data_IF_854256335456
#
_entry.id   IF_854256335456
#
_cell.length_a   1.000
_cell.length_b   1.000
_cell.length_c   1.000
_cell.angle_alpha   90.00
_cell.angle_beta   90.00
_cell.angle_gamma   90.00
#
_symmetry.space_group_name_H-M   'P 1'
#
loop_
_entity.id
_entity.type
_entity.pdbx_description
1 polymer ?
#
# COMPACT_ATOMS: atom_id res chain seq x y z
N UNK A 1 19.57 9.30 -13.43
CA UNK A 1 18.72 9.87 -14.25
C UNK A 1 17.13 9.49 -13.69
N UNK A 2 16.59 8.51 -13.96
CA UNK A 2 15.66 7.46 -13.55
C UNK A 2 15.12 7.60 -11.99
N UNK A 3 15.87 7.76 -10.63
CA UNK A 3 15.38 8.06 -9.47
C UNK A 3 15.22 9.47 -9.52
N UNK A 4 15.89 10.64 -10.09
CA UNK A 4 15.72 12.00 -10.07
C UNK A 4 13.97 12.16 -10.63
N UNK A 5 13.93 11.76 -11.86
CA UNK A 5 13.00 11.77 -12.44
C UNK A 5 11.61 11.33 -11.19
N UNK A 6 11.80 10.20 -10.51
CA UNK A 6 10.66 9.77 -9.76
C UNK A 6 10.29 10.20 -8.48
N UNK A 7 11.65 11.04 -8.17
CA UNK A 7 11.41 12.05 -6.57
C UNK A 7 10.73 13.41 -7.42
N UNK A 8 10.63 13.59 -8.70
CA UNK A 8 10.42 15.07 -9.09
C UNK A 8 8.99 14.70 -9.23
N UNK A 9 8.20 13.26 -9.18
CA UNK A 9 6.86 13.26 -9.37
C UNK A 9 5.99 13.43 -7.89
N UNK A 10 5.44 14.51 -7.79
CA UNK A 10 4.80 14.46 -6.79
C UNK A 10 3.28 13.76 -7.27
N UNK A 11 3.29 12.57 -6.20
CA UNK A 11 2.07 12.13 -5.65
C UNK A 11 1.15 12.57 -5.11
N UNK A 12 1.30 14.35 -4.60
CA UNK A 12 0.43 14.99 -4.03
C UNK A 12 -0.25 15.93 -4.97
N UNK A 13 0.73 16.11 -6.31
CA UNK A 13 -0.03 17.14 -7.12
C UNK A 13 0.52 16.63 -8.64
N UNK A 14 -0.40 15.42 -9.43
CA UNK A 14 0.34 15.15 -10.63
C UNK A 14 -0.29 15.63 -11.91
N UNK A 15 0.82 16.63 -12.30
CA UNK A 15 0.85 17.26 -13.53
C UNK A 15 1.46 17.57 -14.66
N UNK A 16 2.13 16.05 -15.05
CA UNK A 16 2.87 16.06 -15.96
C UNK A 16 1.57 14.97 -16.73
N UNK A 17 1.01 14.75 -17.88
CA UNK A 17 0.40 13.80 -18.66
C UNK A 17 1.24 13.01 -19.03
N UNK A 18 2.86 13.47 -19.82
CA UNK A 18 3.55 12.53 -20.41
C UNK A 18 3.71 11.61 -19.95
N UNK A 19 4.55 11.57 -18.84
CA UNK A 19 5.07 10.96 -17.81
C UNK A 19 3.96 9.82 -17.12
N UNK A 20 2.57 10.46 -17.07
CA UNK A 20 1.24 9.66 -16.59
C UNK A 20 0.60 8.51 -17.44
N UNK A 21 1.19 9.37 -19.10
CA UNK A 21 0.20 8.27 -20.12
C UNK A 21 1.28 7.02 -20.05
N UNK A 22 2.20 7.07 -19.53
CA UNK A 22 3.82 5.48 -19.65
C UNK A 22 2.98 5.00 -18.01
N UNK A 23 3.00 3.87 -18.78
CA UNK A 23 3.51 2.55 -17.91
C UNK A 23 5.11 2.65 -17.42
N UNK A 24 5.60 2.41 -16.16
CA UNK A 24 6.70 2.45 -15.87
C UNK A 24 7.62 1.68 -16.79
N UNK A 25 7.13 0.34 -17.33
CA UNK A 25 8.04 -0.36 -18.39
C UNK A 25 8.09 1.14 -19.39
N UNK A 26 7.25 1.06 -19.90
CA UNK A 26 7.24 2.12 -21.03
C UNK A 26 8.70 3.23 -20.83
N UNK A 27 8.26 3.57 -19.92
CA UNK A 27 9.21 4.82 -18.92
C UNK A 27 10.39 4.17 -19.15
N UNK A 28 10.91 3.20 -18.49
CA UNK A 28 12.29 2.20 -18.33
C UNK A 28 12.71 2.08 -19.87
N UNK A 29 12.25 1.86 -20.98
CA UNK A 29 12.38 1.22 -22.22
C UNK A 29 12.49 3.02 -23.32
N UNK A 30 11.84 3.79 -22.66
CA UNK A 30 12.27 4.99 -23.48
C UNK A 30 13.62 5.80 -22.96
N UNK A 31 14.33 5.36 -21.67
CA UNK A 31 15.30 5.80 -21.31
C UNK A 31 16.60 5.24 -21.98
N UNK A 32 16.45 4.16 -23.18
CA UNK A 32 17.37 3.47 -23.67
C UNK A 32 18.51 2.88 -22.68
N UNK A 33 17.88 2.14 -21.84
CA UNK A 33 18.65 1.59 -20.73
C UNK A 33 19.07 -0.13 -21.26
N UNK A 34 20.26 -0.53 -20.21
CA UNK A 34 20.88 -1.80 -21.05
C UNK A 34 19.60 -2.98 -20.59
N UNK A 35 19.46 -4.59 -21.03
CA UNK A 35 18.67 -5.37 -20.87
C UNK A 35 18.50 -5.77 -19.29
N UNK A 36 19.83 -5.59 -18.66
CA UNK A 36 20.12 -5.52 -17.04
C UNK A 36 19.44 -4.79 -16.34
N UNK A 37 19.52 -3.37 -16.94
CA UNK A 37 18.76 -2.20 -16.05
C UNK A 37 17.36 -2.30 -15.79
N UNK A 38 16.77 -2.92 -17.38
CA UNK A 38 15.22 -3.36 -17.18
C UNK A 38 15.15 -4.47 -16.24
N UNK A 39 16.16 -5.63 -16.31
CA UNK A 39 15.70 -6.68 -15.10
C UNK A 39 15.78 -6.30 -13.84
N UNK A 40 16.58 -5.47 -13.39
CA UNK A 40 16.63 -4.69 -12.41
C UNK A 40 15.38 -3.94 -11.89
N UNK A 41 15.24 -3.15 -12.43
CA UNK A 41 13.94 -2.62 -12.14
C UNK A 41 12.90 -3.47 -12.54
N UNK A 42 12.57 -4.23 -12.82
CA UNK A 42 11.69 -5.41 -12.89
C UNK A 42 11.60 -6.08 -11.12
N UNK A 43 12.51 -6.83 -11.08
CA UNK A 43 13.17 -7.25 -9.28
C UNK A 43 12.45 -5.86 -8.39
N UNK A 44 12.68 -4.66 -8.76
CA UNK A 44 12.02 -3.63 -7.79
C UNK A 44 10.95 -3.44 -7.82
N UNK A 45 10.04 -3.34 -8.81
CA UNK A 45 9.17 -3.33 -9.01
C UNK A 45 8.19 -4.28 -8.64
N UNK A 46 8.40 -5.58 -8.64
CA UNK A 46 7.65 -6.50 -8.20
C UNK A 46 7.43 -6.66 -6.63
N UNK A 47 8.84 -6.25 -5.92
CA UNK A 47 8.80 -6.31 -4.39
C UNK A 47 8.10 -5.25 -4.04
N UNK A 48 8.55 -3.85 -4.74
CA UNK A 48 7.91 -2.42 -4.19
C UNK A 48 6.35 -2.19 -4.29
N UNK A 49 6.01 -2.56 -5.96
CA UNK A 49 4.65 -2.68 -5.74
C UNK A 49 3.23 -3.60 -6.73
N UNK A 50 4.21 -4.49 -6.31
CA UNK A 50 3.92 -6.19 -6.37
C UNK A 50 3.37 -6.30 -7.66
N UNK A 51 3.82 -5.59 -8.77
CA UNK A 51 3.95 -5.58 -10.46
C UNK A 51 4.74 -6.12 -11.21
N UNK A 52 5.12 -6.88 -12.02
CA UNK A 52 5.87 -7.36 -13.21
C UNK A 52 6.18 -6.25 -14.18
N UNK A 53 6.73 -5.53 -14.33
CA UNK A 53 7.20 -4.35 -15.12
C UNK A 53 7.37 -4.54 -16.83
N UNK A 54 8.31 -6.28 -16.73
CA UNK A 54 7.85 -6.93 -18.32
C UNK A 54 6.38 -7.60 -18.30
N UNK A 55 5.48 -7.45 -17.61
CA UNK A 55 3.90 -8.03 -18.16
C UNK A 55 3.66 -6.60 -19.23
N UNK A 56 3.34 -7.08 -20.28
CA UNK A 56 2.02 -6.82 -21.30
C UNK A 56 0.91 -5.72 -20.43
N UNK A 57 0.26 -6.34 -19.36
CA UNK A 57 -0.62 -6.24 -18.06
C UNK A 57 -0.09 -4.70 -16.99
N UNK A 58 1.35 -4.22 -17.09
CA UNK A 58 1.98 -3.63 -16.47
C UNK A 58 0.91 -1.90 -16.09
N UNK A 59 -0.59 -2.17 -15.70
CA UNK A 59 -1.21 -0.73 -15.45
C UNK A 59 -1.02 -0.74 -14.61
N UNK A 60 0.49 0.35 -13.97
CA UNK A 60 0.68 1.05 -12.91
C UNK A 60 1.36 2.31 -14.20
N UNK A 61 1.01 3.15 -13.83
CA UNK A 61 1.97 4.96 -14.23
C UNK A 61 3.03 4.97 -13.69
N UNK A 62 3.81 5.58 -14.05
CA UNK A 62 4.92 6.15 -13.71
C UNK A 62 4.90 6.88 -12.63
N UNK A 63 4.30 7.33 -12.51
CA UNK A 63 3.27 8.50 -11.29
C UNK A 63 3.01 7.27 -10.04
N UNK A 64 2.81 6.08 -10.14
CA UNK A 64 2.60 5.13 -8.99
C UNK A 64 3.94 4.80 -8.46
N UNK A 65 4.89 5.34 -8.84
CA UNK A 65 6.50 5.06 -8.03
C UNK A 65 5.88 5.72 -6.57
N UNK A 66 6.84 4.56 -5.87
CA UNK A 66 6.48 5.61 -4.12
C UNK A 66 7.17 6.90 -3.97
N UNK A 67 6.65 7.71 -3.95
CA UNK A 67 7.16 9.13 -3.64
C UNK A 67 8.09 9.60 -2.80
N UNK A 68 8.85 8.82 -2.24
CA UNK A 68 10.34 8.34 -1.59
C UNK A 68 11.48 8.17 -2.24
N UNK A 69 11.39 7.65 -3.18
CA UNK A 69 12.05 7.04 -4.12
C UNK A 69 12.04 5.70 -3.93
N UNK A 70 12.67 4.86 -5.11
CA UNK A 70 13.33 3.49 -4.92
C UNK A 70 14.41 3.25 -3.88
N UNK A 71 15.04 3.88 -4.40
CA UNK A 71 16.67 4.02 -3.43
C UNK A 71 15.78 3.94 -2.12
N UNK A 72 15.39 4.85 -1.82
CA UNK A 72 14.73 4.61 -0.20
C UNK A 72 14.11 3.73 0.64
N UNK A 73 13.43 2.85 -0.16
CA UNK A 73 12.31 2.19 -0.19
C UNK A 73 13.65 0.28 -0.12
N UNK A 74 14.38 0.72 -1.14
CA UNK A 74 15.45 -0.25 -1.46
C UNK A 74 16.53 -0.27 -0.22
N UNK A 75 16.99 0.69 0.87
CA UNK A 75 18.40 0.63 1.06
C UNK A 75 17.96 -0.28 2.76
N UNK A 76 18.90 -0.84 2.40
CA UNK A 76 19.33 -1.68 4.00
C UNK A 76 19.53 -0.79 5.40
N UNK A 77 20.86 0.15 5.38
CA UNK A 77 21.42 0.77 6.40
C UNK A 77 21.11 2.20 6.36
N UNK A 78 21.58 2.97 7.50
CA UNK A 78 21.04 4.21 7.50
C UNK A 78 19.53 4.34 8.66
N UNK A 79 19.38 5.70 8.55
CA UNK A 79 18.83 6.27 9.60
C UNK A 79 16.95 6.64 9.16
N UNK A 80 16.83 6.66 7.76
CA UNK A 80 15.11 7.03 7.55
C UNK A 80 15.04 6.35 6.58
N UNK A 81 14.53 5.10 6.45
CA UNK A 81 14.15 3.94 5.46
C UNK A 81 13.04 3.04 5.92
N UNK A 82 12.46 2.58 4.95
CA UNK A 82 11.35 1.44 5.16
C UNK A 82 11.68 0.19 5.74
N UNK A 83 12.80 -0.22 5.98
CA UNK A 83 13.25 -1.33 6.28
C UNK A 83 14.54 -1.39 7.68
N UNK A 84 14.17 -0.17 8.46
CA UNK A 84 15.50 0.08 9.42
C UNK A 84 15.00 -0.86 10.74
N UNK A 85 13.93 -0.76 10.63
CA UNK A 85 13.34 -1.51 12.30
C UNK A 85 12.24 -2.18 12.30
N UNK A 86 12.03 -3.18 13.17
CA UNK A 86 10.78 -3.89 13.29
C UNK A 86 10.22 -3.65 14.78
N UNK A 87 8.59 -3.49 14.50
CA UNK A 87 8.17 -3.44 15.85
C UNK A 87 8.62 -5.43 16.61
N UNK A 88 8.81 -5.81 17.60
CA UNK A 88 9.30 -6.37 18.59
C UNK A 88 7.92 -7.48 19.03
N UNK A 89 6.80 -6.78 19.21
CA UNK A 89 5.87 -7.48 19.65
C UNK A 89 4.54 -7.50 18.50
N UNK A 90 5.06 -7.60 17.00
CA UNK A 90 4.84 -7.28 15.90
C UNK A 90 3.65 -5.81 15.37
N UNK A 91 3.38 -5.08 14.51
CA UNK A 91 2.88 -4.08 13.70
C UNK A 91 1.56 -3.98 14.19
N UNK A 92 0.78 -4.68 14.73
CA UNK A 92 -0.82 -4.87 15.21
C UNK A 92 -0.70 -4.64 16.40
N UNK A 93 0.61 -4.13 17.00
CA UNK A 93 0.44 -3.85 18.55
C UNK A 93 0.50 -2.07 18.53
N UNK A 94 0.12 -1.16 17.23
CA UNK A 94 0.17 -0.38 17.20
C UNK A 94 -1.45 0.19 17.17
N UNK A 95 -2.15 -0.78 16.73
CA UNK A 95 -3.60 -0.26 16.55
C UNK A 95 -4.43 -1.34 17.89
N UNK A 96 -3.45 -2.01 18.32
CA UNK A 96 -4.15 -2.80 19.53
C UNK A 96 -4.28 -1.81 20.43
N UNK A 97 -3.17 -1.07 20.80
CA UNK A 97 -3.08 0.32 21.90
C UNK A 97 -3.55 0.97 21.86
N UNK A 98 -4.06 2.13 20.28
CA UNK A 98 -4.87 3.02 19.99
C UNK A 98 -6.05 2.89 20.29
N UNK A 99 -6.70 0.79 19.91
CA UNK A 99 -7.92 0.85 20.43
C UNK A 99 -8.35 0.96 22.02
N UNK A 100 -7.34 0.75 22.62
CA UNK A 100 -7.32 0.37 24.40
C UNK A 100 -7.54 1.36 24.93
N UNK A 101 -6.82 2.78 24.06
CA UNK A 101 -6.76 4.20 24.94
C UNK A 101 -8.15 4.95 24.24
N UNK A 102 -8.54 4.26 23.49
CA UNK A 102 -9.84 4.80 23.18
C UNK A 102 -11.44 4.45 24.18
N UNK A 103 -12.01 5.21 24.60
CA UNK A 103 -13.59 4.88 25.28
C UNK A 103 -14.43 3.75 24.66
N UNK A 104 -14.13 2.97 25.96
CA UNK A 104 -15.09 1.35 25.79
C UNK A 104 -16.68 2.07 25.04
N UNK A 105 -16.61 1.14 24.12
CA UNK A 105 -17.42 1.11 22.95
C UNK A 105 -16.83 1.89 21.57
N UNK A 106 -16.39 3.05 21.63
CA UNK A 106 -15.90 3.35 20.37
C UNK A 106 -15.38 2.54 19.15
N UNK A 107 -14.30 1.06 19.20
CA UNK A 107 -14.38 0.44 18.45
C UNK A 107 -15.23 -0.13 18.46
N UNK A 108 -15.79 -1.03 16.97
CA UNK A 108 -17.09 -1.68 16.35
C UNK A 108 -16.45 -2.61 15.86
N UNK A 109 -16.40 -4.26 16.25
CA UNK A 109 -15.86 -5.33 15.10
C UNK A 109 -17.10 -5.59 14.61
N UNK A 110 -16.98 -6.34 13.58
CA UNK A 110 -17.96 -7.40 12.51
C UNK A 110 -19.30 -5.95 12.36
N UNK A 111 -19.02 -5.12 12.70
CA UNK A 111 -19.93 -4.02 12.18
C UNK A 111 -19.48 -3.31 10.64
N UNK A 112 -19.80 -4.37 8.98
CA UNK A 112 -19.32 -3.45 8.40
C UNK A 112 -20.91 -2.36 8.06
N UNK A 113 -19.96 -1.54 7.43
CA UNK A 113 -21.13 -0.54 7.00
C UNK A 113 -21.53 -0.97 5.34
N UNK A 114 -22.90 -0.72 5.60
CA UNK A 114 -23.41 -1.29 4.34
C UNK A 114 -24.24 0.30 3.74
N UNK A 115 -24.27 1.07 4.28
CA UNK A 115 -24.52 2.58 3.87
C UNK A 115 -24.44 4.02 4.66
N UNK A 116 -22.97 4.99 4.51
CA UNK A 116 -22.57 6.13 4.51
C UNK A 116 -23.55 7.07 4.13
N UNK A 117 -23.99 7.88 4.92
CA UNK A 117 -25.13 9.06 4.65
C UNK A 117 -24.72 10.30 5.37
N UNK A 118 -24.87 11.52 5.52
CA UNK A 118 -25.08 13.03 4.88
C UNK A 118 -26.68 13.51 4.14
N UNK A 119 -26.20 14.74 5.40
CA UNK A 119 -27.61 16.00 4.72
C UNK A 119 -26.89 17.57 4.87
N UNK A 120 -27.69 18.32 4.02
CA UNK A 120 -27.18 19.72 4.51
C UNK A 120 -28.07 20.25 5.95
N UNK A 121 -26.95 20.58 6.65
CA UNK A 121 -27.26 21.56 7.96
C UNK A 121 -27.53 20.36 8.92
N UNK A 122 -27.27 18.83 8.68
CA UNK A 122 -27.52 17.92 9.76
C UNK A 122 -26.53 16.77 9.33
N UNK A 123 -25.35 17.19 9.15
CA UNK A 123 -24.35 15.75 9.56
C UNK A 123 -24.32 14.17 8.84
N UNK A 124 -23.43 13.31 9.12
CA UNK A 124 -23.52 11.98 8.65
C UNK A 124 -24.17 10.67 9.35
N UNK A 125 -25.18 9.71 8.85
CA UNK A 125 -25.64 8.79 9.28
C UNK A 125 -24.34 7.79 8.95
N UNK A 126 -23.89 6.65 9.83
CA UNK A 126 -23.26 5.14 9.34
C UNK A 126 -24.25 4.65 9.63
N UNK A 127 -25.06 3.74 8.09
CA UNK A 127 -25.72 2.17 8.69
C UNK A 127 -24.89 0.99 8.53
N UNK A 128 -25.26 0.55 9.77
CA UNK A 128 -24.41 -0.80 9.70
C UNK A 128 -25.55 -1.80 9.32
N UNK A 129 -24.82 -3.14 8.94
CA UNK A 129 -25.38 -4.36 9.00
C UNK A 129 -26.55 -4.81 9.88
N UNK A 130 -25.87 -4.74 11.44
CA UNK A 130 -26.79 -4.85 12.58
C UNK A 130 -28.11 -3.94 12.01
N UNK A 131 -28.22 -3.09 11.46
CA UNK A 131 -29.55 -2.30 11.69
C UNK A 131 -29.02 -1.32 12.93
N UNK A 132 -28.10 -1.16 13.47
CA UNK A 132 -27.51 0.06 14.40
C UNK A 132 -26.94 1.38 13.54
N UNK A 133 -28.14 2.08 13.05
CA UNK A 133 -27.73 3.52 12.49
C UNK A 133 -27.22 4.38 13.61
N UNK A 134 -26.05 4.77 13.06
CA UNK A 134 -24.97 5.77 13.96
C UNK A 134 -25.68 7.07 13.19
N UNK A 135 -25.89 8.43 13.93
CA UNK A 135 -26.59 9.03 13.46
C UNK A 135 -26.10 10.32 12.54
N UNK A 136 -26.24 10.51 11.64
CA UNK A 136 -27.20 11.64 11.38
C UNK A 136 -28.42 11.01 9.81
N UNK A 137 -28.02 11.14 8.55
CA UNK A 137 -28.62 11.77 7.71
C UNK A 137 -28.74 10.61 5.95
N UNK A 138 -28.02 10.85 4.79
CA UNK A 138 -28.05 10.21 3.68
C UNK A 138 -27.03 10.73 2.71
N UNK A 139 -26.14 9.77 1.64
CA UNK A 139 -25.59 9.67 0.93
C UNK A 139 -25.65 10.33 -0.30
N UNK A 140 -24.95 11.31 -1.61
CA UNK A 140 -25.07 11.48 -2.44
C UNK A 140 -24.17 10.53 -3.56
N UNK A 141 -24.08 9.83 -4.75
CA UNK A 141 -23.48 10.00 -6.05
C UNK A 141 -21.74 10.17 -5.15
N UNK A 142 -21.20 9.48 -5.60
CA UNK A 142 -19.48 9.77 -5.64
C UNK A 142 -19.23 10.75 -7.05
N UNK A 143 -18.42 12.34 -6.70
CA UNK A 143 -18.53 12.72 -7.67
C UNK A 143 -17.56 12.04 -9.25
N UNK A 144 -17.62 12.00 -10.16
CA UNK A 144 -17.56 11.61 -11.74
C UNK A 144 -16.12 11.44 -11.27
N UNK A 145 -15.20 12.15 -11.16
CA UNK A 145 -13.66 11.53 -10.98
C UNK A 145 -13.25 10.89 -9.91
N UNK A 146 -14.11 11.33 -8.78
CA UNK A 146 -13.94 10.08 -7.21
C UNK A 146 -14.48 8.62 -7.52
N UNK A 147 -15.23 8.86 -8.41
CA UNK A 147 -16.23 7.39 -9.19
C UNK A 147 -14.76 6.77 -9.90
N UNK A 148 -14.20 7.84 -11.00
CA UNK A 148 -13.70 6.90 -11.89
C UNK A 148 -12.09 6.43 -11.19
N UNK A 149 -11.83 7.06 -9.83
CA UNK A 149 -10.64 6.22 -9.27
C UNK A 149 -10.76 5.35 -8.49
N UNK A 150 -12.14 5.35 -7.75
CA UNK A 150 -12.68 3.97 -7.32
C UNK A 150 -12.40 2.85 -8.32
N UNK A 151 -13.15 3.24 -9.28
CA UNK A 151 -13.43 1.72 -10.20
C UNK A 151 -12.18 1.71 -11.11
N UNK A 152 -10.86 2.58 -10.84
CA UNK A 152 -9.51 2.17 -11.81
C UNK A 152 -8.83 1.80 -10.69
N UNK A 153 -8.85 1.69 -9.62
CA UNK A 153 -7.64 1.31 -8.48
C UNK A 153 -7.76 -0.33 -8.88
N UNK A 154 -6.44 -1.03 -9.10
CA UNK A 154 -6.17 -2.04 -9.09
C UNK A 154 -5.16 -2.63 -7.98
N UNK A 155 -5.71 -3.89 -6.73
CA UNK A 155 -5.31 -4.72 -6.18
C UNK A 155 -4.27 -5.88 -7.38
N UNK A 156 -3.05 -6.35 -6.30
CA UNK A 156 -2.21 -7.19 -7.48
C UNK A 156 -1.77 -8.21 -6.53
N UNK A 157 -1.58 -9.62 -7.03
CA UNK A 157 -1.17 -10.42 -6.50
C UNK A 157 0.21 -10.15 -5.61
N UNK A 158 0.02 -10.65 -4.05
CA UNK A 158 1.19 -9.93 -3.43
C UNK A 158 0.95 -10.87 -2.02
N UNK A 159 1.99 -11.85 -1.75
CA UNK A 159 1.64 -13.15 -0.92
C UNK A 159 2.97 -12.94 0.15
N UNK A 160 2.94 -12.81 1.36
CA UNK A 160 4.18 -12.66 2.12
C UNK A 160 4.64 -14.52 2.71
N UNK A 161 5.26 -14.81 2.64
CA UNK A 161 5.99 -16.41 2.89
C UNK A 161 7.19 -15.92 3.87
N UNK A 162 7.38 -16.26 4.73
CA UNK A 162 8.40 -16.77 6.01
C UNK A 162 9.21 -18.11 5.92
N UNK A 163 10.31 -18.15 5.61
CA UNK A 163 11.19 -19.69 5.42
C UNK A 163 11.53 -19.53 6.85
N UNK A 164 11.54 -20.66 7.72
CA UNK A 164 11.84 -20.48 8.90
C UNK A 164 13.28 -21.73 8.92
N UNK A 165 14.34 -21.36 9.62
CA UNK A 165 15.28 -22.51 9.82
C UNK A 165 16.22 -22.42 11.44
N UNK A 166 16.74 -23.70 11.48
CA UNK A 166 17.08 -23.67 12.71
C UNK A 166 18.86 -22.64 13.01
N UNK A 167 19.49 -22.17 12.11
CA UNK A 167 20.28 -20.98 12.44
C UNK A 167 19.96 -20.09 11.11
N UNK A 168 20.42 -19.02 11.60
CA UNK A 168 21.04 -18.08 10.34
C UNK A 168 22.01 -18.31 9.66
N UNK A 169 22.39 -19.56 9.02
CA UNK A 169 23.67 -19.91 8.51
C UNK A 169 23.92 -19.34 7.02
N UNK A 170 23.17 -18.37 6.50
CA UNK A 170 24.13 -17.54 5.46
C UNK A 170 24.61 -16.10 6.65
N UNK A 171 24.00 -16.16 7.59
CA UNK A 171 25.19 -14.76 8.34
C UNK A 171 26.21 -15.32 9.28
N UNK A 172 26.15 -16.68 9.09
CA UNK A 172 27.44 -17.92 9.46
C UNK A 172 28.53 -17.47 8.46
N UNK A 173 28.34 -17.73 7.03
CA UNK A 173 29.14 -16.98 5.73
C UNK A 173 29.16 -15.66 4.88
N UNK A 174 28.76 -14.74 6.24
CA UNK A 174 29.24 -13.51 6.12
C UNK A 174 28.14 -12.73 4.76
N UNK A 175 26.72 -13.14 4.67
CA UNK A 175 25.71 -12.58 4.02
C UNK A 175 24.28 -12.18 4.68
N UNK A 176 24.00 -10.52 4.72
CA UNK A 176 23.21 -10.43 5.07
C UNK A 176 21.30 -10.66 4.97
N UNK A 177 21.85 -11.76 4.57
CA UNK A 177 20.15 -12.46 4.18
C UNK A 177 19.36 -11.31 2.84
N UNK A 178 19.87 -10.39 2.71
CA UNK A 178 19.55 -9.81 0.97
C UNK A 178 19.18 -10.74 0.10
N UNK A 179 18.64 -10.87 -0.92
CA UNK A 179 18.81 -12.06 -2.15
C UNK A 179 17.67 -11.09 -3.28
N UNK A 180 18.40 -10.94 -4.20
CA UNK A 180 17.84 -10.47 -5.14
C UNK A 180 17.57 -11.68 -6.43
N UNK A 181 16.43 -12.10 -7.00
CA UNK A 181 15.92 -12.69 -7.98
C UNK A 181 15.46 -12.31 -9.02
N UNK A 182 15.87 -12.18 -10.36
CA UNK A 182 15.57 -11.96 -11.71
C UNK A 182 14.68 -13.38 -12.09
N UNK A 183 14.87 -14.26 -11.41
CA UNK A 183 13.70 -15.02 -11.55
C UNK A 183 12.64 -15.94 -10.90
N UNK A 184 11.59 -16.10 -10.58
CA UNK A 184 10.35 -16.32 -10.07
C UNK A 184 10.86 -17.18 -8.59
N UNK A 185 9.41 -17.65 -8.11
CA UNK A 185 8.49 -16.68 -7.82
C UNK A 185 8.39 -15.52 -6.99
N UNK A 186 9.08 -15.85 -5.89
CA UNK A 186 10.11 -14.54 -5.16
C UNK A 186 10.78 -13.45 -6.12
N UNK A 187 10.95 -11.99 -5.81
CA UNK A 187 11.96 -11.49 -6.30
C UNK A 187 12.75 -10.71 -5.27
N UNK A 188 12.59 -10.41 -4.21
CA UNK A 188 13.73 -9.97 -3.13
C UNK A 188 13.39 -11.18 -1.94
N UNK A 189 14.10 -11.58 -0.89
CA UNK A 189 13.94 -12.16 0.30
C UNK A 189 14.84 -11.34 1.34
N UNK A 190 14.53 -10.77 2.02
CA UNK A 190 15.08 -10.25 3.54
C UNK A 190 15.42 -11.24 4.78
N UNK A 191 16.90 -10.88 5.89
CA UNK A 191 16.76 -11.59 6.66
C UNK A 191 15.74 -10.61 7.74
N UNK A 192 15.03 -11.62 8.45
CA UNK A 192 14.12 -11.09 9.76
C UNK A 192 14.20 -12.14 10.96
N UNK A 193 15.25 -12.52 11.03
CA UNK A 193 15.79 -13.67 11.98
C UNK A 193 15.92 -12.26 13.55
N UNK A 194 15.54 -13.38 14.97
CA UNK A 194 15.22 -12.50 16.04
C UNK A 194 16.36 -13.32 16.60
N UNK A 195 17.81 -12.86 16.48
CA UNK A 195 18.96 -13.77 17.61
C UNK A 195 18.20 -13.86 18.87
N UNK A 196 17.60 -12.77 19.26
CA UNK A 196 16.89 -12.69 20.93
C UNK A 196 15.97 -13.82 21.41
N UNK A 197 15.24 -14.15 19.93
CA UNK A 197 14.21 -15.27 20.81
C UNK A 197 14.32 -16.12 19.99
N UNK A 198 15.63 -16.76 19.64
CA UNK A 198 16.01 -18.24 18.55
C UNK A 198 15.48 -18.22 17.44
N UNK A 199 15.09 -17.34 16.45
CA UNK A 199 14.47 -17.58 15.35
C UNK A 199 15.22 -17.16 14.42
N UNK A 200 15.16 -18.03 13.27
CA UNK A 200 16.16 -17.88 12.07
C UNK A 200 15.35 -17.72 10.93
N UNK A 201 14.94 -16.45 10.07
CA UNK A 201 14.31 -16.87 9.35
C UNK A 201 14.11 -15.56 7.68
N UNK A 202 13.95 -16.08 6.66
CA UNK A 202 13.94 -15.13 5.24
C UNK A 202 12.47 -14.96 5.02
N UNK A 203 12.40 -13.87 4.87
CA UNK A 203 10.50 -13.14 4.43
C UNK A 203 11.18 -13.22 3.14
N UNK A 204 10.30 -14.00 2.36
CA UNK A 204 10.18 -13.61 0.59
C UNK A 204 8.60 -13.16 0.34
N UNK A 205 8.46 -12.14 -0.94
CA UNK A 205 7.77 -11.49 -1.51
C UNK A 205 7.21 -12.02 -2.62
N UNK A 206 6.25 -13.56 -2.68
CA UNK A 206 5.83 -13.49 -4.22
C UNK A 206 4.65 -12.59 -4.75
N UNK A 207 4.98 -12.13 -5.66
CA UNK A 207 4.00 -10.75 -6.23
C UNK A 207 3.97 -11.19 -8.18
N UNK A 208 3.31 -10.14 -8.36
CA UNK A 208 2.85 -10.07 -9.62
C UNK A 208 2.20 -11.58 -10.40
N UNK A 209 2.47 -11.55 -11.63
CA UNK A 209 1.70 -12.96 -12.32
C UNK A 209 2.81 -13.98 -12.32
N UNK A 210 4.11 -14.17 -11.49
CA UNK A 210 4.87 -14.72 -10.87
C UNK A 210 4.54 -15.33 -9.84
N UNK A 211 4.20 -14.79 -8.68
CA UNK A 211 3.42 -14.80 -7.77
C UNK A 211 2.26 -15.56 -7.83
N UNK A 212 1.04 -15.22 -8.74
CA UNK A 212 0.24 -15.74 -9.26
C UNK A 212 0.31 -17.38 -9.50
N UNK A 213 0.98 -17.46 -10.83
CA UNK A 213 1.46 -18.99 -11.45
C UNK A 213 1.85 -19.67 -10.15
N UNK A 214 2.95 -19.39 -9.22
CA UNK A 214 3.00 -20.15 -8.51
C UNK A 214 1.29 -20.48 -7.16
N UNK A 215 0.69 -20.06 -7.16
CA UNK A 215 -0.40 -20.03 -6.19
C UNK A 215 -1.44 -21.00 -6.63
N UNK A 216 -1.67 -20.84 -8.13
CA UNK A 216 -2.04 -22.17 -9.11
C UNK A 216 -1.55 -23.04 -9.17
N UNK A 217 0.18 -23.22 -9.59
CA UNK A 217 0.78 -24.21 -9.52
C UNK A 217 0.81 -25.21 -8.21
N UNK A 218 0.77 -24.59 -7.03
CA UNK A 218 0.43 -25.09 -5.33
C UNK A 218 -0.96 -25.53 -5.31
N UNK A 219 -1.47 -24.82 -5.53
CA UNK A 219 -3.18 -25.05 -5.47
C UNK A 219 -3.76 -24.74 -3.78
N UNK A 220 -2.81 -23.57 -3.75
CA UNK A 220 -2.75 -22.32 -2.50
C UNK A 220 -4.46 -22.52 -1.81
N UNK A 221 -5.26 -21.93 -3.00
CA UNK A 221 -6.70 -21.98 -2.76
C UNK A 221 -7.74 -23.43 -1.76
N UNK A 222 -6.74 -24.36 -2.05
CA UNK A 222 -7.41 -25.36 -1.51
C UNK A 222 -6.26 -25.83 -0.21
N UNK A 223 -5.61 -25.38 0.00
CA UNK A 223 -4.47 -25.51 1.39
C UNK A 223 -5.29 -24.46 2.56
N UNK A 224 -5.26 -23.57 2.00
CA UNK A 224 -5.89 -22.41 2.84
C UNK A 224 -6.73 -22.31 4.10
N UNK A 225 -7.18 -23.68 4.20
CA UNK A 225 -7.83 -24.24 5.51
C UNK A 225 -7.14 -25.05 6.52
N UNK A 226 -5.38 -25.04 6.01
CA UNK A 226 -4.53 -25.86 6.70
C UNK A 226 -3.31 -25.30 7.02
N UNK A 227 -2.70 -24.45 6.38
CA UNK A 227 -1.33 -23.65 7.18
C UNK A 227 -1.46 -22.30 6.88
N UNK A 228 -2.63 -21.62 7.98
CA UNK A 228 -2.77 -20.01 8.30
C UNK A 228 -1.14 -20.04 8.52
N UNK A 229 -0.30 -20.13 9.22
CA UNK A 229 0.68 -19.77 9.96
C UNK A 229 1.72 -19.43 9.06
N UNK A 230 1.65 -19.57 7.80
CA UNK A 230 2.99 -19.67 7.28
C UNK A 230 2.47 -18.81 6.01
N UNK A 231 1.23 -18.56 5.42
CA UNK A 231 0.61 -17.50 4.26
C UNK A 231 0.03 -16.19 4.65
N UNK A 232 0.71 -15.39 4.99
CA UNK A 232 -0.08 -13.94 4.97
C UNK A 232 -0.22 -13.52 3.76
N UNK A 233 -1.48 -12.98 3.50
CA UNK A 233 -1.59 -11.74 2.69
C UNK A 233 -0.92 -10.58 2.34
N UNK A 234 -0.15 -10.41 1.49
CA UNK A 234 0.81 -9.01 1.85
C UNK A 234 0.39 -7.92 1.44
N UNK A 235 1.15 -6.76 1.52
CA UNK A 235 0.72 -5.63 1.66
C UNK A 235 0.55 -5.22 0.11
N UNK A 236 -0.34 -5.25 -0.57
CA UNK A 236 -0.49 -4.82 -2.18
C UNK A 236 -0.72 -3.63 -2.26
N UNK A 237 -0.01 -2.62 -2.64
CA UNK A 237 -0.09 -1.07 -2.82
C UNK A 237 -1.49 -1.01 -4.14
N UNK A 238 -2.23 -0.50 -4.05
CA UNK A 238 -3.23 -0.45 -5.12
C UNK A 238 -3.17 0.68 -6.03
N UNK A 239 -2.67 0.34 -7.36
CA UNK A 239 -2.34 0.85 -8.71
C UNK A 239 -3.26 1.33 -9.67
N UNK A 240 -2.87 2.96 -9.82
CA UNK A 240 -3.41 3.34 -10.94
C UNK A 240 -3.41 3.25 -12.14
N UNK A 241 -3.92 2.92 -13.65
CA UNK A 241 -3.92 2.88 -14.84
C UNK A 241 -3.09 4.36 -15.35
N UNK A 242 -2.43 4.63 -16.48
CA UNK A 242 -1.74 5.16 -16.84
C UNK A 242 -2.78 6.85 -17.72
N UNK A 243 -2.83 7.74 -17.52
CA UNK A 243 -3.87 8.99 -17.49
C UNK A 243 -4.51 9.05 -16.39
N UNK A 244 -4.73 8.20 -15.70
CA UNK A 244 -6.13 8.07 -14.60
C UNK A 244 -5.52 9.09 -13.08
N UNK A 245 -4.69 9.47 -13.11
CA UNK A 245 -3.86 9.75 -12.00
C UNK A 245 -3.78 11.57 -12.16
N UNK A 246 -3.62 11.92 -13.52
CA UNK A 246 -4.17 13.27 -14.19
C UNK A 246 -5.05 13.57 -14.24
N UNK A 247 -6.17 12.53 -14.61
CA UNK A 247 -7.13 13.23 -14.74
C UNK A 247 -7.95 13.25 -13.64
N UNK A 248 -7.68 12.73 -12.43
CA UNK A 248 -8.38 12.43 -11.33
C UNK A 248 -7.78 12.53 -10.01
N UNK A 249 -6.62 12.57 -9.89
CA UNK A 249 -5.78 12.03 -8.85
C UNK A 249 -5.48 13.55 -7.66
N UNK A 250 -6.49 14.78 -8.48
CA UNK A 250 -6.37 15.88 -7.01
C UNK A 250 -8.01 15.56 -6.01
N UNK A 251 -8.79 14.85 -7.17
CA UNK A 251 -10.61 14.26 -6.32
C UNK A 251 -10.02 12.78 -5.18
N UNK A 252 -8.66 12.79 -5.36
CA UNK A 252 -8.54 11.66 -4.20
C UNK A 252 -7.92 11.87 -2.73
N UNK A 253 -8.45 13.04 -2.26
CA UNK A 253 -8.25 13.88 -1.35
C UNK A 253 -9.34 14.33 -0.60
N UNK A 254 -9.95 15.23 -1.60
CA UNK A 254 -11.21 16.06 -1.82
C UNK A 254 -12.42 15.52 -1.00
N UNK A 255 -12.95 15.77 0.04
CA UNK A 255 -13.78 15.58 0.80
C UNK A 255 -15.00 15.66 0.23
N UNK A 256 -16.16 14.46 0.20
CA UNK A 256 -17.56 14.43 -0.20
C UNK A 256 -18.53 15.46 0.56
N UNK A 257 -18.80 16.55 0.35
CA UNK A 257 -19.79 17.10 1.51
C UNK A 257 -18.86 16.70 3.31
N UNK A 258 -19.60 16.00 3.74
CA UNK A 258 -19.23 15.66 5.66
C UNK A 258 -18.18 14.35 5.13
N UNK A 259 -17.64 13.57 4.43
CA UNK A 259 -16.86 12.58 4.20
C UNK A 259 -15.29 12.87 4.14
N UNK A 260 -14.45 12.64 4.77
CA UNK A 260 -12.81 13.15 4.19
C UNK A 260 -12.33 11.89 4.07
N UNK A 261 -11.67 11.43 3.42
CA UNK A 261 -10.55 10.02 3.08
C UNK A 261 -9.25 10.20 3.56
N UNK A 262 -9.28 9.16 4.51
CA UNK A 262 -7.92 8.35 5.10
C UNK A 262 -7.61 7.21 4.64
N UNK A 263 -6.83 6.76 5.21
CA UNK A 263 -5.92 5.44 3.92
C UNK A 263 -4.72 6.06 3.47
N UNK A 264 -3.45 4.99 3.61
CA UNK A 264 -2.12 5.70 3.20
C UNK A 264 -1.88 5.67 1.90
N UNK A 265 -3.16 5.32 1.01
CA UNK A 265 -3.20 5.98 -0.50
C UNK A 265 -3.35 7.21 -0.56
N UNK A 266 -3.77 8.12 -0.21
CA UNK A 266 -4.55 9.09 0.66
C UNK A 266 -3.26 10.38 0.79
N UNK A 267 -2.51 9.69 1.40
CA UNK A 267 -1.16 10.45 1.73
C UNK A 267 -0.54 11.19 1.11
N UNK A 268 0.40 12.81 1.18
CA UNK A 268 1.18 12.88 0.19
C UNK A 268 2.58 12.49 0.32
N UNK A 269 3.19 11.95 1.32
CA UNK A 269 4.46 11.09 1.27
C UNK A 269 3.93 9.90 1.99
N UNK A 270 5.03 8.59 1.92
CA UNK A 270 5.01 7.24 2.72
C UNK A 270 3.83 6.90 2.18
N UNK A 271 2.90 6.95 0.90
CA UNK A 271 1.80 6.17 0.26
C UNK A 271 2.00 4.65 0.30
N UNK A 272 1.53 3.70 0.34
CA UNK A 272 1.74 2.35 0.83
C UNK A 272 2.13 2.39 1.79
N UNK A 273 2.61 2.75 3.05
CA UNK A 273 3.54 2.38 4.12
C UNK A 273 2.43 2.86 5.07
N UNK A 274 2.82 2.65 6.56
CA UNK A 274 2.34 2.65 7.70
C UNK A 274 2.10 3.94 8.21
N UNK A 275 3.44 4.73 7.89
CA UNK A 275 3.84 6.33 7.91
C UNK A 275 2.66 7.19 7.38
N UNK A 276 2.40 6.98 6.02
CA UNK A 276 1.40 7.31 5.48
C UNK A 276 0.08 6.90 5.31
N UNK A 277 -0.37 5.69 6.36
CA UNK A 277 -1.67 5.45 7.14
C UNK A 277 -1.78 6.69 8.47
N UNK A 278 -0.82 6.86 9.16
CA UNK A 278 -0.88 7.60 10.11
C UNK A 278 -1.05 9.19 9.83
N UNK A 279 -0.03 9.35 8.69
CA UNK A 279 -0.17 10.71 8.09
C UNK A 279 -1.33 11.33 7.59
N UNK A 280 -2.26 10.28 7.11
CA UNK A 280 -3.45 10.12 6.29
C UNK A 280 -4.44 10.49 7.34
N UNK A 281 -4.61 9.77 8.35
CA UNK A 281 -5.44 9.63 10.01
C UNK A 281 -5.18 10.99 10.41
N UNK A 282 -4.37 11.60 10.69
CA UNK A 282 -3.46 12.94 11.63
C UNK A 282 -4.28 14.17 10.20
N UNK A 283 -4.17 14.01 9.21
CA UNK A 283 -5.04 14.90 8.14
C UNK A 283 -6.22 14.76 7.91
N UNK A 284 -6.72 13.97 8.12
CA UNK A 284 -8.25 13.86 8.06
C UNK A 284 -8.87 14.03 9.47
N UNK A 285 -8.04 13.58 10.63
CA UNK A 285 -9.02 14.02 11.55
C UNK A 285 -9.12 15.86 11.99
N UNK A 286 -7.95 16.56 11.13
CA UNK A 286 -8.16 18.17 11.24
C UNK A 286 -8.56 18.57 10.60
N UNK A 287 -9.04 18.35 9.47
CA UNK A 287 -10.26 18.32 8.73
C UNK A 287 -11.51 18.23 9.10
N UNK A 288 -12.16 17.39 9.89
CA UNK A 288 -12.88 16.84 10.42
C UNK A 288 -13.30 18.03 11.62
N UNK A 289 -12.36 18.51 12.86
CA UNK A 289 -12.13 19.08 13.51
C UNK A 289 -12.86 20.90 13.11
N UNK A 290 -11.82 20.98 11.74
CA UNK A 290 -12.27 22.28 10.74
C UNK A 290 -13.39 22.89 10.44
N UNK A 291 -14.25 21.34 10.20
CA UNK A 291 -15.51 21.54 9.62
C UNK A 291 -16.06 21.51 11.02
N UNK A 292 -16.64 21.02 11.69
CA UNK A 292 -16.66 20.72 12.92
C UNK A 292 -17.13 22.32 13.56
N UNK A 293 -15.88 23.30 13.69
CA UNK A 293 -15.64 24.54 14.09
C UNK A 293 -16.05 25.67 12.95
N UNK A 294 -16.10 25.72 11.79
CA UNK A 294 -16.86 26.44 10.63
C UNK A 294 -18.22 26.17 10.74
N UNK A 295 -19.01 24.93 11.26
CA UNK A 295 -20.30 24.94 11.35
C UNK A 295 -20.80 25.02 12.95
N UNK A 296 -19.92 25.93 13.76
CA UNK A 296 -20.36 26.18 15.15
C UNK A 296 -20.59 28.02 15.28
N UNK A 297 -19.49 28.15 13.81
CA UNK A 297 -19.97 29.72 13.32
C UNK A 297 -20.93 30.42 12.53
N UNK A 298 -22.05 29.36 12.38
CA UNK A 298 -23.08 29.74 11.70
C UNK A 298 -24.19 29.53 12.17
#
# INVERSE_FOLDING_TARGET
>A
MCEADCQALLCSNPSDPALDSLSFYAYVQSRNVSPTAIATASVWTRAMLGQASMSRRCTSSTTAAPATGLSRCAATDGTARSTSASASEGTQSFANTMAADLPADTVQFGERVDAILQSPGAGSIVISRTGRAIRAKKVPALPPKKQLLVDSFRYVYYAKVMLVFRSAWWVERGYCGLVQSFKGPASIYWDTSSPRDGKYGLTAFLAGDSGRQWAQEKNVRKREQADEELLGWGFSCPALPPGVLTLAGDALRESVGNIHFVGTETAAEWKGYMEGAVRSGRRGAREVVQGLNRNRRL
#
